data_IF_962205559661
#
_entry.id   IF_962205559661
#
_cell.length_a   1.000
_cell.length_b   1.000
_cell.length_c   1.000
_cell.angle_alpha   90.00
_cell.angle_beta   90.00
_cell.angle_gamma   90.00
#
_symmetry.space_group_name_H-M   'P 1'
#
loop_
_entity.id
_entity.type
_entity.pdbx_description
1 polymer ?
#
# COMPACT_ATOMS: atom_id res chain seq x y z
N UNK A 1 -29.08 10.75 -8.40
CA UNK A 1 -28.67 11.44 -7.29
C UNK A 1 -27.10 10.64 -7.87
N UNK A 2 -26.26 10.95 -7.57
CA UNK A 2 -25.08 9.82 -7.12
C UNK A 2 -24.43 9.78 -5.77
N UNK A 3 -24.53 9.14 -4.85
CA UNK A 3 -24.62 10.18 -3.90
C UNK A 3 -23.51 10.33 -2.53
N UNK A 4 -22.21 10.24 -3.71
CA UNK A 4 -20.54 10.01 -2.86
C UNK A 4 -20.02 11.12 -3.85
N UNK A 5 -20.72 11.88 -4.35
CA UNK A 5 -19.84 12.90 -5.75
C UNK A 5 -20.50 14.28 -4.87
N UNK A 6 -19.53 15.33 -4.67
CA UNK A 6 -20.11 16.53 -4.41
C UNK A 6 -19.18 18.01 -5.35
N UNK A 7 -19.14 19.11 -5.85
CA UNK A 7 -18.54 19.78 -6.42
C UNK A 7 -17.66 20.69 -5.21
N UNK A 8 -16.62 20.92 -5.06
CA UNK A 8 -15.76 21.89 -4.16
C UNK A 8 -15.88 23.03 -4.13
N UNK A 9 -16.59 23.62 -3.59
CA UNK A 9 -17.01 25.10 -3.78
C UNK A 9 -15.75 26.03 -4.10
N UNK A 10 -14.80 26.05 -4.30
CA UNK A 10 -13.76 26.57 -3.86
C UNK A 10 -12.75 26.29 -5.54
N UNK A 11 -12.46 25.36 -6.05
CA UNK A 11 -11.76 24.48 -7.23
C UNK A 11 -12.88 24.14 -8.43
N UNK A 12 -14.33 23.69 -7.92
CA UNK A 12 -15.55 23.76 -8.68
C UNK A 12 -14.97 22.22 -9.37
N UNK A 13 -14.22 21.28 -8.76
CA UNK A 13 -13.96 19.92 -9.30
C UNK A 13 -14.61 19.19 -8.62
N UNK A 14 -15.00 17.98 -8.79
CA UNK A 14 -15.76 16.70 -8.69
C UNK A 14 -14.56 16.09 -7.60
N UNK A 15 -15.24 16.60 -6.03
CA UNK A 15 -15.03 15.37 -5.03
C UNK A 15 -15.70 14.42 -4.53
N UNK A 16 -14.89 13.10 -4.39
CA UNK A 16 -15.37 11.98 -3.76
C UNK A 16 -15.72 12.45 -2.33
N UNK A 17 -16.82 12.30 -1.38
CA UNK A 17 -17.30 13.00 -0.17
C UNK A 17 -16.98 11.87 0.62
N UNK A 18 -17.42 10.72 0.15
CA UNK A 18 -17.38 8.98 1.03
C UNK A 18 -16.35 8.62 0.37
N UNK A 19 -14.69 8.15 0.01
CA UNK A 19 -14.21 7.80 -0.58
C UNK A 19 -14.45 6.26 -0.45
N UNK A 20 -14.34 5.77 1.06
CA UNK A 20 -15.28 4.12 1.35
C UNK A 20 -16.62 3.88 1.18
N UNK A 21 -17.48 4.91 0.67
CA UNK A 21 -18.39 4.28 0.39
C UNK A 21 -18.55 3.66 -1.06
N UNK A 22 -17.41 4.34 -2.10
CA UNK A 22 -17.30 4.36 -3.21
C UNK A 22 -16.35 2.86 -3.56
N UNK A 23 -17.22 2.16 -4.33
CA UNK A 23 -17.22 0.61 -4.70
C UNK A 23 -16.56 0.87 -5.93
N UNK A 24 -15.97 1.40 -6.39
CA UNK A 24 -15.66 1.55 -8.01
C UNK A 24 -16.49 0.50 -9.16
N UNK A 25 -17.19 0.34 -8.86
CA UNK A 25 -18.85 0.35 -9.73
C UNK A 25 -19.30 0.32 -11.37
N UNK A 26 -18.39 1.58 -11.93
CA UNK A 26 -18.00 2.32 -12.70
C UNK A 26 -19.81 3.10 -13.51
N UNK A 27 -20.61 2.93 -11.60
CA UNK A 27 -21.63 3.93 -12.25
C UNK A 27 -21.40 5.24 -12.29
N UNK A 28 -20.87 6.41 -11.94
CA UNK A 28 -20.40 7.67 -12.90
C UNK A 28 -20.09 7.91 -14.30
N UNK A 29 -19.39 6.64 -14.79
CA UNK A 29 -18.65 6.59 -15.85
C UNK A 29 -20.01 6.18 -16.65
N UNK A 30 -20.52 5.06 -16.38
CA UNK A 30 -21.84 4.64 -17.46
C UNK A 30 -22.95 6.04 -17.59
N UNK A 31 -22.81 6.68 -16.54
CA UNK A 31 -23.49 8.03 -16.26
C UNK A 31 -23.30 9.33 -17.29
N UNK A 32 -22.10 9.03 -17.55
CA UNK A 32 -21.24 9.88 -18.25
C UNK A 32 -21.54 9.48 -19.88
N UNK A 33 -21.32 8.01 -20.07
CA UNK A 33 -21.37 7.92 -21.27
C UNK A 33 -23.15 7.98 -21.79
N UNK A 34 -23.84 7.71 -20.63
CA UNK A 34 -25.78 7.92 -21.36
C UNK A 34 -25.94 9.32 -21.07
N UNK A 35 -25.38 10.58 -20.65
CA UNK A 35 -25.52 11.73 -20.97
C UNK A 35 -25.17 12.41 -22.15
N UNK A 36 -24.12 11.28 -23.34
CA UNK A 36 -23.23 12.00 -24.75
C UNK A 36 -22.41 12.37 -24.36
N UNK A 37 -21.81 12.52 -22.96
CA UNK A 37 -20.30 13.44 -22.82
C UNK A 37 -19.24 12.11 -22.61
N UNK A 38 -19.32 11.26 -23.21
CA UNK A 38 -17.42 10.48 -23.20
C UNK A 38 -16.65 11.09 -22.46
N UNK A 39 -15.53 11.13 -21.78
CA UNK A 39 -14.41 11.64 -21.14
C UNK A 39 -14.48 12.48 -20.04
N UNK A 40 -15.53 12.75 -19.94
CA UNK A 40 -15.97 14.34 -18.87
C UNK A 40 -15.14 13.93 -17.46
N UNK A 41 -15.02 12.48 -16.81
CA UNK A 41 -15.35 11.93 -15.84
C UNK A 41 -13.55 11.01 -16.16
N UNK A 42 -12.79 11.26 -15.40
CA UNK A 42 -11.74 10.35 -15.24
C UNK A 42 -11.71 10.01 -13.64
N UNK A 43 -11.40 8.48 -13.68
CA UNK A 43 -11.48 7.83 -12.05
C UNK A 43 -10.27 7.00 -11.95
N UNK A 44 -9.11 7.06 -10.82
CA UNK A 44 -8.17 6.41 -11.05
C UNK A 44 -8.01 6.27 -9.49
N UNK A 45 -7.60 5.08 -9.03
CA UNK A 45 -7.16 5.14 -7.50
C UNK A 45 -5.76 6.00 -7.50
N UNK A 46 -6.15 6.03 -6.03
CA UNK A 46 -4.86 6.71 -5.37
C UNK A 46 -3.52 6.44 -4.71
N UNK A 47 -2.52 5.65 -5.41
CA UNK A 47 -1.59 4.50 -4.95
C UNK A 47 -0.94 4.97 -3.88
N UNK A 48 -0.68 5.77 -3.25
CA UNK A 48 -0.40 6.49 -2.19
C UNK A 48 -1.26 6.25 -1.13
N UNK A 49 -2.39 6.15 -1.26
CA UNK A 49 -3.39 6.17 -0.39
C UNK A 49 -4.47 4.89 0.11
N UNK A 50 -4.59 4.60 1.26
CA UNK A 50 -4.86 3.27 1.58
C UNK A 50 -5.98 3.52 2.52
N UNK A 51 -7.57 2.84 2.43
CA UNK A 51 -8.30 2.53 3.29
C UNK A 51 -8.02 1.37 3.79
N UNK A 52 -7.94 1.14 5.37
CA UNK A 52 -7.52 -0.09 5.88
C UNK A 52 -9.20 -0.27 6.96
N UNK A 53 -9.75 -1.24 6.57
CA UNK A 53 -11.26 -1.89 7.45
C UNK A 53 -10.55 -3.32 8.59
N UNK A 54 -10.33 -2.46 9.87
CA UNK A 54 -9.54 -3.44 10.83
C UNK A 54 -11.35 -4.25 11.90
N UNK A 55 -11.19 -5.14 11.35
CA UNK A 55 -12.43 -6.24 12.55
C UNK A 55 -11.47 -7.39 13.21
N UNK A 56 -11.62 -6.98 14.81
CA UNK A 56 -11.18 -7.78 15.72
C UNK A 56 -12.17 -8.38 16.17
N UNK A 57 -11.48 -10.41 16.63
CA UNK A 57 -12.45 -11.43 17.39
C UNK A 57 -12.88 -10.64 18.48
N UNK A 58 -12.25 -9.52 18.72
CA UNK A 58 -12.58 -9.08 20.53
C UNK A 58 -11.42 -9.49 21.33
N UNK A 59 -10.94 -10.32 21.28
CA UNK A 59 -9.33 -10.79 22.03
C UNK A 59 -8.67 -9.43 22.36
N UNK A 60 -9.02 -9.03 21.29
CA UNK A 60 -7.41 -7.72 21.15
C UNK A 60 -8.03 -6.52 20.56
N UNK A 61 -8.00 -5.07 20.81
CA UNK A 61 -8.51 -3.99 20.28
C UNK A 61 -7.92 -4.26 18.81
N UNK A 62 -8.79 -3.61 17.79
CA UNK A 62 -8.41 -3.13 16.33
C UNK A 62 -7.22 -2.06 16.09
N UNK A 63 -7.50 -1.65 17.19
CA UNK A 63 -5.78 -0.48 16.73
C UNK A 63 -4.90 -1.11 17.42
N UNK A 64 -4.68 -1.66 18.55
CA UNK A 64 -3.48 -2.54 19.17
C UNK A 64 -3.36 -3.88 18.17
N UNK A 65 -3.97 -4.32 17.20
CA UNK A 65 -3.81 -5.24 16.46
C UNK A 65 -2.98 -4.42 15.32
N UNK A 66 -3.22 -3.04 14.60
CA UNK A 66 -2.42 -2.76 13.61
C UNK A 66 -1.37 -2.09 14.36
N UNK A 67 -1.03 -2.14 15.43
CA UNK A 67 0.44 -1.62 15.90
C UNK A 67 0.95 -2.53 16.55
N UNK A 68 0.90 -3.70 16.84
CA UNK A 68 1.26 -5.07 16.40
C UNK A 68 1.64 -5.61 15.85
N UNK A 69 0.71 -5.47 14.49
CA UNK A 69 1.20 -5.26 13.14
C UNK A 69 2.36 -5.19 12.62
N UNK A 70 2.57 -3.56 12.71
CA UNK A 70 3.67 -2.88 12.51
C UNK A 70 5.45 -3.32 13.28
N UNK A 71 5.19 -3.77 14.50
CA UNK A 71 5.92 -4.02 15.41
C UNK A 71 6.58 -5.30 14.58
N UNK A 72 5.94 -6.17 14.76
CA UNK A 72 6.21 -7.10 13.49
C UNK A 72 6.86 -7.25 12.50
N UNK A 73 6.64 -6.58 11.47
CA UNK A 73 6.97 -5.89 10.36
C UNK A 73 8.64 -5.52 10.61
N UNK A 74 8.88 -4.68 11.69
CA UNK A 74 9.80 -4.03 12.21
C UNK A 74 10.74 -5.05 12.47
N UNK A 75 10.77 -6.38 13.27
CA UNK A 75 11.17 -7.37 13.87
C UNK A 75 12.02 -8.24 12.67
N UNK A 76 10.68 -8.24 12.14
CA UNK A 76 10.89 -9.51 10.75
C UNK A 76 12.33 -8.41 9.31
N UNK A 77 11.69 -7.38 9.47
CA UNK A 77 13.44 -6.23 8.59
C UNK A 77 14.62 -6.89 9.44
N UNK A 78 14.58 -6.56 10.99
CA UNK A 78 16.06 -6.38 12.07
C UNK A 78 16.36 -7.75 11.58
N UNK A 79 15.60 -8.97 11.87
CA UNK A 79 16.25 -10.38 11.76
C UNK A 79 17.07 -10.71 9.64
N UNK A 80 16.22 -10.06 8.93
CA UNK A 80 16.91 -9.56 7.96
C UNK A 80 17.93 -9.40 8.05
N UNK A 81 18.62 -8.16 8.60
CA UNK A 81 19.54 -6.91 8.52
C UNK A 81 20.39 -7.91 9.35
N UNK A 82 20.75 -8.75 10.14
CA UNK A 82 21.37 -9.15 11.17
C UNK A 82 21.83 -10.96 9.99
N UNK A 83 21.08 -11.31 9.70
CA UNK A 83 21.11 -12.36 8.44
C UNK A 83 22.30 -11.91 7.51
N UNK A 84 22.01 -10.89 7.06
CA UNK A 84 22.94 -10.18 5.81
C UNK A 84 24.37 -9.78 6.85
N UNK A 85 24.84 -9.23 8.10
CA UNK A 85 25.67 -9.05 8.71
C UNK A 85 26.16 -10.49 8.99
N UNK A 86 26.36 -11.73 8.77
CA UNK A 86 26.71 -12.78 9.40
C UNK A 86 27.17 -13.67 8.35
N UNK A 87 26.84 -12.94 6.76
CA UNK A 87 27.26 -13.81 6.16
C UNK A 87 28.92 -13.34 5.56
N UNK A 88 29.42 -12.65 6.22
CA UNK A 88 30.97 -11.94 6.38
C UNK A 88 31.90 -13.18 6.89
N UNK A 89 31.28 -14.79 7.07
CA UNK A 89 32.04 -15.74 7.97
C UNK A 89 31.92 -16.80 7.32
N UNK A 90 31.71 -16.99 6.18
CA UNK A 90 31.58 -18.55 5.04
C UNK A 90 33.01 -17.88 4.74
N UNK A 91 33.90 -18.86 5.28
CA UNK A 91 34.83 -19.62 5.02
C UNK A 91 35.50 -20.17 3.80
N UNK A 92 34.29 -19.61 2.64
CA UNK A 92 34.51 -20.08 1.35
C UNK A 92 35.31 -19.76 0.20
N UNK A 93 36.21 -18.74 0.62
CA UNK A 93 37.20 -18.02 0.26
C UNK A 93 39.04 -18.33 0.56
N UNK A 94 38.59 -19.27 1.73
CA UNK A 94 40.14 -19.75 2.08
C UNK A 94 41.31 -20.25 0.91
N UNK A 95 40.47 -21.02 0.02
CA UNK A 95 41.17 -21.67 -0.93
C UNK A 95 41.92 -20.89 -2.11
N UNK A 96 41.08 -19.26 -2.55
CA UNK A 96 41.68 -18.96 -3.53
C UNK A 96 42.81 -17.61 -3.05
N UNK A 97 42.66 -17.14 -1.70
CA UNK A 97 43.82 -16.66 -0.94
C UNK A 97 45.32 -17.44 -0.67
N UNK A 98 45.18 -18.69 -0.69
CA UNK A 98 46.52 -19.56 -0.67
C UNK A 98 47.09 -19.83 -2.04
N UNK A 99 46.45 -19.74 -3.45
CA UNK A 99 47.17 -19.78 -4.39
C UNK A 99 47.77 -18.28 -5.42
N UNK A 100 47.42 -17.35 -4.47
CA UNK A 100 47.70 -16.04 -5.14
C UNK A 100 49.00 -15.56 -4.50
N UNK A 101 49.73 -16.11 -3.31
CA UNK A 101 51.12 -15.70 -2.69
C UNK A 101 52.06 -16.48 -3.58
N UNK A 102 51.80 -17.54 -4.10
CA UNK A 102 53.27 -18.72 -4.90
C UNK A 102 53.28 -18.15 -5.93
N UNK A 103 53.86 -17.13 -6.32
CA UNK A 103 55.07 -16.36 -7.59
C UNK A 103 56.02 -15.94 -6.90
#
# INVERSE_FOLDING_TARGET
>A
MILFFDIDPNTQQVVVVDPEAYTYDDEVLKKVEAIGKPGLVEIYAKEDSFILTVESTGAIKASQLVLNAIEILKQKLDAVRLSEDTVEADDQFGELGAHMRGG
#
